data_IF_746051509290
#
_entry.id   IF_746051509290
#
_cell.length_a   1.000
_cell.length_b   1.000
_cell.length_c   1.000
_cell.angle_alpha   90.00
_cell.angle_beta   90.00
_cell.angle_gamma   90.00
#
_symmetry.space_group_name_H-M   'P 1'
#
loop_
_entity.id
_entity.type
_entity.pdbx_description
1 polymer ?
#
# COMPACT_ATOMS: atom_id res chain seq x y z
N UNK A 1 4.56 -15.54 14.01
CA UNK A 1 3.45 -15.92 13.43
C UNK A 1 3.64 -15.97 11.87
N UNK A 2 3.22 -16.91 11.26
CA UNK A 2 3.07 -17.55 10.02
C UNK A 2 2.75 -16.46 9.07
N UNK A 3 3.15 -15.82 7.97
CA UNK A 3 2.59 -14.73 7.14
C UNK A 3 2.01 -15.83 5.83
N UNK A 4 0.36 -15.58 5.55
CA UNK A 4 -0.33 -15.55 4.13
C UNK A 4 0.78 -15.26 3.22
N UNK A 5 1.34 -15.88 2.07
CA UNK A 5 1.46 -15.32 1.01
C UNK A 5 0.41 -15.01 0.21
N UNK A 6 0.55 -14.19 -0.33
CA UNK A 6 -0.83 -13.54 -1.69
C UNK A 6 -0.16 -14.18 -3.17
N UNK A 7 -0.72 -14.52 -3.95
CA UNK A 7 -0.05 -14.60 -5.24
C UNK A 7 0.68 -13.21 -5.72
N UNK A 8 0.38 -11.94 -5.50
CA UNK A 8 0.59 -10.90 -6.01
C UNK A 8 0.71 -9.82 -5.34
N UNK A 9 1.29 -8.77 -5.23
CA UNK A 9 1.52 -7.73 -4.67
C UNK A 9 2.22 -6.77 -5.74
N UNK A 10 1.65 -5.44 -4.96
CA UNK A 10 1.90 -4.19 -5.87
C UNK A 10 3.06 -3.64 -5.02
N UNK A 11 4.27 -3.54 -5.97
CA UNK A 11 5.25 -2.99 -5.26
C UNK A 11 5.59 -2.00 -6.91
N UNK A 12 5.96 -0.54 -5.62
CA UNK A 12 6.69 0.33 -6.32
C UNK A 12 5.93 0.24 -8.17
N UNK A 13 4.60 0.81 -7.85
CA UNK A 13 4.18 0.86 -9.32
C UNK A 13 3.69 -0.10 -9.97
N UNK A 14 3.64 -1.33 -9.55
CA UNK A 14 3.41 -2.93 -10.65
C UNK A 14 3.21 -3.79 -9.46
N UNK A 15 2.61 -4.55 -10.09
CA UNK A 15 2.33 -5.96 -9.49
C UNK A 15 2.97 -7.08 -10.01
N UNK A 16 3.72 -7.32 -8.94
CA UNK A 16 4.58 -8.76 -9.07
C UNK A 16 4.44 -9.90 -8.48
N UNK A 17 4.78 -10.85 -8.31
CA UNK A 17 4.38 -12.15 -7.95
C UNK A 17 5.15 -11.39 -5.91
N UNK A 18 4.14 -12.36 -5.36
CA UNK A 18 4.91 -12.35 -4.25
C UNK A 18 6.39 -11.93 -3.80
N UNK A 19 7.09 -13.41 -4.49
CA UNK A 19 8.73 -13.47 -3.95
C UNK A 19 9.11 -12.69 -4.79
N UNK A 20 9.27 -11.61 -5.64
CA UNK A 20 9.48 -10.58 -6.34
C UNK A 20 9.69 -9.05 -5.49
N UNK A 21 8.65 -8.82 -4.65
CA UNK A 21 8.67 -8.07 -3.56
C UNK A 21 10.08 -7.89 -2.81
N UNK A 22 10.67 -7.57 -3.05
CA UNK A 22 12.04 -6.94 -2.55
C UNK A 22 12.49 -5.63 -2.75
N UNK A 23 13.43 -5.21 -1.52
CA UNK A 23 14.06 -3.90 -1.09
C UNK A 23 15.38 -3.68 -0.60
N UNK A 24 16.02 -3.20 -0.95
CA UNK A 24 17.43 -3.17 -0.53
C UNK A 24 17.34 -2.44 0.56
N UNK A 25 19.05 -3.94 1.32
CA UNK A 25 18.94 -3.27 3.01
C UNK A 25 19.47 -2.12 3.26
N UNK A 26 19.72 -1.08 2.38
CA UNK A 26 20.21 -0.06 2.36
C UNK A 26 18.61 1.24 2.49
N UNK A 27 17.76 0.59 1.93
CA UNK A 27 16.37 1.04 2.50
C UNK A 27 16.64 2.50 3.82
N UNK A 28 16.40 3.55 3.55
CA UNK A 28 15.87 4.03 4.57
C UNK A 28 15.51 4.13 5.52
N UNK A 29 14.23 3.44 5.58
CA UNK A 29 12.76 2.67 6.38
C UNK A 29 13.57 1.68 7.24
N UNK A 30 14.42 0.88 6.63
CA UNK A 30 15.13 -0.14 7.21
C UNK A 30 16.00 0.22 8.66
N UNK A 31 16.77 1.67 8.28
CA UNK A 31 17.49 1.88 9.35
C UNK A 31 17.12 3.22 10.17
N UNK A 32 15.94 3.86 9.86
CA UNK A 32 15.54 5.21 10.21
C UNK A 32 14.28 4.58 10.74
N UNK A 33 14.01 3.81 10.09
CA UNK A 33 12.65 3.56 10.36
C UNK A 33 11.36 4.46 9.93
N UNK A 34 11.40 5.51 8.90
CA UNK A 34 10.95 6.42 8.23
C UNK A 34 10.36 5.73 7.04
N UNK A 35 8.92 5.43 7.80
CA UNK A 35 7.63 4.56 7.01
C UNK A 35 6.66 5.70 7.45
N UNK A 36 5.36 5.16 6.39
CA UNK A 36 4.32 5.34 7.05
C UNK A 36 2.99 4.64 5.97
N UNK A 37 2.07 3.49 7.11
CA UNK A 37 0.93 3.33 7.08
C UNK A 37 -0.29 3.15 6.99
N UNK A 38 -1.00 2.31 6.43
CA UNK A 38 -2.12 2.62 6.42
C UNK A 38 -3.29 1.34 6.53
N UNK A 39 -4.00 0.91 7.38
CA UNK A 39 -4.93 -0.70 7.74
C UNK A 39 -6.43 0.13 7.02
N UNK A 40 -6.54 -0.88 5.67
CA UNK A 40 -7.49 -1.00 4.58
C UNK A 40 -8.40 -2.10 5.17
N UNK A 41 -10.12 -1.81 5.84
CA UNK A 41 -10.64 -3.16 5.90
C UNK A 41 -11.42 -3.54 4.43
N UNK A 42 -11.60 -4.69 4.27
CA UNK A 42 -12.09 -5.27 3.03
C UNK A 42 -13.50 -6.11 3.30
N UNK A 43 -14.70 -5.93 3.19
CA UNK A 43 -15.51 -7.20 3.19
C UNK A 43 -16.37 -7.59 2.42
N UNK A 44 -16.85 -8.25 2.75
CA UNK A 44 -17.92 -9.64 1.48
C UNK A 44 -18.87 -9.05 1.40
N UNK A 45 -19.70 -8.25 0.04
CA UNK A 45 -20.69 -7.81 -0.20
C UNK A 45 -21.79 -8.77 -0.92
N UNK A 46 -22.95 -8.34 -1.28
CA UNK A 46 -23.37 -8.92 -2.66
C UNK A 46 -22.83 -8.72 -3.86
N UNK A 47 -21.84 -7.47 -3.67
CA UNK A 47 -21.34 -7.02 -5.24
C UNK A 47 -19.96 -7.35 -5.33
N UNK A 48 -19.52 -8.40 -4.55
CA UNK A 48 -18.13 -8.74 -4.16
C UNK A 48 -17.39 -8.37 -2.95
N UNK A 49 -15.93 -8.30 -3.02
CA UNK A 49 -15.06 -7.51 -2.25
C UNK A 49 -14.84 -5.99 -2.19
N UNK A 50 -15.40 -5.37 -1.12
CA UNK A 50 -15.60 -4.14 -0.84
C UNK A 50 -14.36 -3.49 0.07
N UNK A 51 -13.85 -2.86 -0.39
CA UNK A 51 -13.15 -1.80 0.44
C UNK A 51 -13.43 -0.98 1.13
N UNK A 52 -13.88 -1.03 2.49
CA UNK A 52 -14.02 0.30 3.17
C UNK A 52 -13.32 1.45 3.30
N UNK A 53 -14.14 2.34 2.50
CA UNK A 53 -13.55 3.80 2.72
C UNK A 53 -12.12 4.04 2.19
N UNK A 54 -12.15 3.72 1.09
CA UNK A 54 -10.18 3.44 0.34
C UNK A 54 -10.06 4.91 -0.21
N UNK A 55 -10.55 5.53 -0.59
CA UNK A 55 -10.35 7.08 -0.81
C UNK A 55 -9.51 7.38 0.35
N UNK A 56 -10.79 7.61 1.06
CA UNK A 56 -10.47 8.50 2.57
C UNK A 56 -9.13 7.80 2.98
N UNK A 57 -8.34 6.46 3.27
CA UNK A 57 -7.73 5.75 3.82
C UNK A 57 -6.53 6.30 2.85
N UNK A 58 -6.68 6.25 1.28
CA UNK A 58 -5.41 6.82 0.83
C UNK A 58 -4.81 7.76 0.74
N UNK A 59 -6.24 8.71 0.56
CA UNK A 59 -5.62 10.25 0.95
C UNK A 59 -5.22 10.61 2.63
N UNK A 60 -5.59 9.66 3.45
CA UNK A 60 -4.81 9.75 5.11
C UNK A 60 -3.37 9.72 5.21
N UNK A 61 -3.34 8.44 4.16
CA UNK A 61 -1.83 8.02 3.72
C UNK A 61 -0.98 9.22 2.98
N UNK A 62 -1.27 9.90 2.24
CA UNK A 62 -0.71 10.35 1.65
C UNK A 62 -0.63 11.84 2.52
N UNK A 63 -1.38 12.66 3.52
CA UNK A 63 -1.33 13.17 4.24
C UNK A 63 -0.28 12.90 5.25
N UNK A 64 -0.10 11.95 5.86
CA UNK A 64 0.67 10.87 6.97
C UNK A 64 2.43 11.53 5.62
N UNK A 65 2.47 11.05 4.77
CA UNK A 65 3.70 11.20 4.12
C UNK A 65 4.26 12.28 3.85
N UNK A 66 3.23 13.55 3.74
CA UNK A 66 3.66 14.93 3.88
C UNK A 66 4.10 15.36 5.10
N UNK A 67 3.33 14.57 6.46
CA UNK A 67 4.44 15.57 7.54
C UNK A 67 5.68 15.11 7.42
N UNK A 68 6.00 13.87 6.92
CA UNK A 68 7.63 13.07 7.09
C UNK A 68 8.03 14.02 6.09
N UNK A 69 7.59 14.87 5.03
CA UNK A 69 8.14 15.11 3.94
C UNK A 69 8.60 14.14 2.69
N UNK A 70 7.71 12.96 2.82
CA UNK A 70 7.67 12.01 1.87
C UNK A 70 6.97 12.30 0.45
N UNK A 71 7.27 12.20 -0.58
CA UNK A 71 6.72 12.53 -1.81
C UNK A 71 6.04 10.93 -2.30
N UNK A 72 4.98 10.97 -2.61
CA UNK A 72 4.53 9.61 -2.88
C UNK A 72 3.90 10.29 -4.67
N UNK A 73 5.10 9.00 -5.51
CA UNK A 73 4.95 9.76 -6.88
C UNK A 73 3.53 9.69 -7.46
N UNK A 74 2.56 8.75 -6.82
CA UNK A 74 1.53 8.52 -7.35
C UNK A 74 0.23 9.40 -7.56
N UNK A 75 -0.57 9.36 -8.17
CA UNK A 75 -1.67 10.27 -7.31
C UNK A 75 -3.00 9.68 -7.01
N UNK A 76 -3.89 9.88 -6.17
CA UNK A 76 -4.87 9.38 -5.14
C UNK A 76 -5.69 8.50 -6.00
N UNK A 77 -6.06 8.81 -7.39
CA UNK A 77 -6.73 8.06 -8.53
C UNK A 77 -5.61 6.50 -8.56
N UNK A 78 -4.40 6.65 -9.19
CA UNK A 78 -3.97 5.39 -9.08
C UNK A 78 -3.76 4.52 -8.06
N UNK A 79 -3.41 5.25 -6.74
CA UNK A 79 -3.25 4.22 -5.61
C UNK A 79 -4.06 3.55 -5.81
N UNK A 80 -5.61 4.10 -5.22
CA UNK A 80 -7.54 3.67 -5.20
C UNK A 80 -7.01 2.66 -6.40
N UNK A 81 -7.01 3.10 -8.09
CA UNK A 81 -7.11 1.65 -8.97
C UNK A 81 -6.19 0.37 -8.74
N UNK A 82 -4.94 0.90 -8.03
CA UNK A 82 -4.23 -0.29 -7.89
C UNK A 82 -4.61 -1.15 -6.62
N UNK A 83 -5.05 -0.73 -5.81
CA UNK A 83 -5.96 -1.81 -4.72
C UNK A 83 -6.67 -1.96 -4.97
N UNK A 84 -7.45 -1.84 -6.22
CA UNK A 84 -8.72 -3.13 -6.78
C UNK A 84 -7.99 -4.06 -7.62
N UNK A 85 -6.97 -3.55 -7.70
CA UNK A 85 -6.44 -4.98 -8.93
C UNK A 85 -6.44 -6.26 -8.31
#
# INVERSE_FOLDING_TARGET
MALKESKYIWHDGKIVPWKEAKIHVLTHALHYGSSVFEGIRVYKSPKGSVAFRLTDHILRMKNSAKIYYMEIPYTVEDLVSSCKE
#
